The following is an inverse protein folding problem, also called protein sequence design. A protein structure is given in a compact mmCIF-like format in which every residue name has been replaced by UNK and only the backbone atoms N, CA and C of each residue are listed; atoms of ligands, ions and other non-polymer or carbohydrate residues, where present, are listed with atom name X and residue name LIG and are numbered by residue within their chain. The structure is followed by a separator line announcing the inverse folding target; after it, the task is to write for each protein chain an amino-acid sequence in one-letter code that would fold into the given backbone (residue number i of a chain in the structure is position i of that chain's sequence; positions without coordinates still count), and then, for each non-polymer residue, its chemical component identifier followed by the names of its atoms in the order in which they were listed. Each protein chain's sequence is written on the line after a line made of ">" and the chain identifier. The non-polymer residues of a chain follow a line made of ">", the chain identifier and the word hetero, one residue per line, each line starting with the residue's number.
data_IF_659845116890
#
_entry.id   IF_659845116890
#
_cell.length_a   1.000
_cell.length_b   1.000
_cell.length_c   1.000
_cell.angle_alpha   90.00
_cell.angle_beta   90.00
_cell.angle_gamma   90.00
#
_symmetry.space_group_name_H-M   'P 1'
#
loop_
_entity.id
_entity.type
_entity.pdbx_description
1 polymer ?
#
# COMPACT_ATOMS: atom_id res chain seq x y z
N UNK A 1 9.84 -56.98 -6.14
CA UNK A 1 10.00 -55.31 -5.61
C UNK A 1 9.08 -54.22 -6.45
N UNK A 2 8.60 -54.75 -8.03
CA UNK A 2 7.74 -53.87 -8.74
C UNK A 2 6.55 -53.68 -7.77
N UNK A 3 5.76 -54.74 -7.55
CA UNK A 3 4.36 -54.38 -6.40
C UNK A 3 3.87 -53.49 -6.05
N UNK A 4 4.91 -53.17 -5.37
CA UNK A 4 4.72 -52.11 -4.39
C UNK A 4 4.33 -50.49 -4.99
N UNK A 5 4.64 -50.37 -6.24
CA UNK A 5 4.54 -48.87 -6.93
C UNK A 5 3.12 -49.01 -7.94
N UNK A 6 2.94 -50.16 -8.04
CA UNK A 6 1.60 -50.82 -8.97
C UNK A 6 0.23 -50.71 -8.40
N UNK A 7 0.32 -50.57 -6.59
CA UNK A 7 -1.24 -50.93 -6.01
C UNK A 7 -2.27 -49.14 -6.12
N UNK A 8 -3.11 -49.36 -6.29
CA UNK A 8 -4.24 -48.18 -6.33
C UNK A 8 -4.07 -47.40 -5.19
N UNK A 9 -3.89 -48.28 -3.83
CA UNK A 9 -3.21 -47.77 -2.88
C UNK A 9 -1.98 -46.95 -2.38
N UNK A 10 -1.34 -47.25 -2.99
CA UNK A 10 0.13 -46.57 -3.27
C UNK A 10 0.07 -45.15 -3.97
N UNK A 11 -0.33 -45.10 -5.04
CA UNK A 11 -1.10 -44.16 -5.97
C UNK A 11 -1.60 -43.21 -5.06
N UNK A 12 -2.45 -43.73 -4.54
CA UNK A 12 -3.13 -42.67 -3.86
C UNK A 12 -2.89 -42.11 -2.58
N UNK A 13 -2.23 -42.87 -1.84
CA UNK A 13 -1.30 -41.94 -0.87
C UNK A 13 -0.15 -40.86 -1.24
N UNK A 14 0.54 -41.58 -2.34
CA UNK A 14 1.34 -40.71 -2.84
C UNK A 14 0.96 -39.49 -3.33
N UNK A 15 -0.13 -39.69 -4.40
CA UNK A 15 -1.09 -37.81 -4.44
C UNK A 15 -1.25 -36.79 -3.31
N UNK A 16 -2.07 -37.59 -2.65
CA UNK A 16 -1.97 -37.17 -1.06
C UNK A 16 -0.92 -36.55 -0.52
N UNK A 17 -0.08 -37.31 -0.41
CA UNK A 17 1.50 -36.82 -0.10
C UNK A 17 1.80 -35.41 -0.77
N UNK A 18 2.08 -35.71 -2.05
CA UNK A 18 2.12 -34.53 -2.90
C UNK A 18 1.24 -33.05 -3.12
N UNK A 19 0.18 -33.40 -2.75
CA UNK A 19 -0.73 -32.49 -2.45
C UNK A 19 -0.35 -31.48 -1.53
N UNK A 20 -0.03 -32.40 -0.10
CA UNK A 20 -0.13 -31.36 1.14
C UNK A 20 1.70 -30.95 1.02
N UNK A 21 2.22 -31.47 0.46
CA UNK A 21 3.81 -30.49 0.46
C UNK A 21 3.16 -29.22 -0.58
N UNK A 22 2.77 -29.48 -1.89
CA UNK A 22 2.79 -28.55 -2.80
C UNK A 22 2.02 -27.75 -2.18
N UNK A 23 0.88 -28.08 -1.67
CA UNK A 23 0.10 -26.76 -0.45
C UNK A 23 1.14 -25.99 0.32
N UNK A 24 1.54 -26.92 1.38
CA UNK A 24 2.62 -26.37 2.27
C UNK A 24 3.47 -25.50 1.94
N UNK A 25 3.84 -25.56 0.96
CA UNK A 25 5.29 -24.87 0.45
C UNK A 25 4.75 -23.68 -0.24
N UNK A 26 3.64 -23.59 -1.36
CA UNK A 26 2.94 -22.48 -1.78
C UNK A 26 2.21 -21.61 -0.34
N UNK A 27 1.68 -22.24 0.68
CA UNK A 27 1.09 -21.40 1.63
C UNK A 27 2.24 -20.60 2.59
N UNK A 28 3.41 -21.13 2.86
CA UNK A 28 4.86 -20.81 2.94
C UNK A 28 5.12 -19.64 2.79
N UNK A 29 5.44 -19.65 1.08
CA UNK A 29 5.72 -18.76 -0.14
C UNK A 29 5.13 -17.51 0.54
N UNK A 30 3.34 -17.70 0.11
CA UNK A 30 2.82 -16.80 0.42
C UNK A 30 2.69 -16.00 1.01
N UNK A 31 2.77 -16.69 2.85
CA UNK A 31 3.51 -15.93 3.60
C UNK A 31 4.33 -15.27 3.77
N UNK A 32 5.32 -15.64 3.62
CA UNK A 32 6.67 -14.93 3.59
C UNK A 32 7.03 -13.77 2.52
N UNK A 33 6.17 -13.69 1.71
CA UNK A 33 6.27 -12.73 0.37
C UNK A 33 5.34 -11.14 1.07
N UNK A 34 4.35 -11.64 1.50
CA UNK A 34 3.28 -11.09 2.21
C UNK A 34 3.91 -10.03 2.86
N UNK A 35 4.54 -9.54 3.93
CA UNK A 35 5.62 -8.64 4.23
C UNK A 35 6.09 -7.27 3.24
N UNK A 36 6.94 -8.42 2.22
CA UNK A 36 7.78 -7.87 1.10
C UNK A 36 6.69 -7.07 0.49
N UNK A 37 5.56 -7.51 -0.39
CA UNK A 37 4.75 -6.72 -0.66
C UNK A 37 4.15 -5.60 -0.15
N UNK A 38 3.71 -5.55 1.15
CA UNK A 38 3.00 -4.33 1.79
C UNK A 38 4.24 -3.19 1.79
N UNK A 39 5.36 -3.73 1.85
CA UNK A 39 6.61 -3.18 2.34
C UNK A 39 6.73 -2.19 0.90
N UNK A 40 6.67 -3.00 -0.55
CA UNK A 40 6.99 -2.31 -1.41
C UNK A 40 5.88 -1.60 -1.74
N UNK A 41 4.64 -1.92 -1.39
CA UNK A 41 3.25 -1.22 -1.76
C UNK A 41 3.61 0.15 -1.27
N UNK A 42 4.01 -0.08 0.32
CA UNK A 42 4.45 1.49 0.79
C UNK A 42 5.31 2.61 0.72
N UNK A 43 6.02 1.77 -0.08
CA UNK A 43 7.46 2.57 -0.92
C UNK A 43 6.72 3.00 -1.90
N UNK A 44 6.20 2.29 -2.76
CA UNK A 44 5.83 2.82 -3.97
C UNK A 44 4.85 4.01 -3.60
N UNK A 45 3.66 4.14 -2.49
CA UNK A 45 2.91 5.06 -2.14
C UNK A 45 3.27 6.67 -2.01
N UNK A 46 5.04 6.30 -1.41
CA UNK A 46 5.37 7.28 -0.83
C UNK A 46 6.62 8.53 -1.93
N UNK A 47 6.76 6.84 -2.97
CA UNK A 47 7.96 7.70 -3.91
C UNK A 47 6.59 8.86 -5.08
N UNK A 48 5.15 7.92 -5.29
CA UNK A 48 4.86 8.54 -6.19
C UNK A 48 4.34 10.32 -5.26
N UNK A 49 4.07 10.62 -3.84
CA UNK A 49 3.81 11.59 -3.23
C UNK A 49 4.92 12.25 -3.29
N UNK A 50 6.02 11.88 -3.25
CA UNK A 50 7.07 12.91 -3.61
C UNK A 50 7.50 13.41 -4.81
N UNK A 51 7.28 12.56 -5.68
CA UNK A 51 6.61 12.72 -7.63
C UNK A 51 5.78 13.95 -7.70
N UNK A 52 4.60 13.77 -7.18
CA UNK A 52 3.94 15.40 -7.31
C UNK A 52 4.29 16.20 -6.50
N UNK A 53 4.84 16.21 -5.32
CA UNK A 53 5.99 17.36 -4.90
C UNK A 53 6.85 18.06 -5.74
N UNK A 54 7.54 17.09 -6.98
CA UNK A 54 8.31 17.67 -7.78
C UNK A 54 9.75 17.10 -6.84
N UNK A 55 9.73 16.33 -5.64
CA UNK A 55 11.12 15.65 -5.26
C UNK A 55 10.74 14.17 -5.89
N UNK A 56 12.15 14.45 -6.91
CA UNK A 56 12.78 13.34 -8.02
C UNK A 56 13.73 13.14 -8.03
N UNK A 57 14.30 12.36 -8.84
CA UNK A 57 15.92 11.56 -10.00
C UNK A 57 15.64 11.97 -10.93
N UNK A 58 14.81 13.13 -11.35
CA UNK A 58 14.20 13.10 -12.54
C UNK A 58 16.08 13.73 -13.64
N UNK A 59 16.57 13.39 -14.51
CA UNK A 59 16.98 14.07 -15.50
C UNK A 59 16.59 14.70 -16.82
N UNK A 60 16.93 15.27 -17.11
CA UNK A 60 16.32 15.86 -18.77
C UNK A 60 16.31 14.82 -19.56
N UNK A 61 16.30 13.31 -19.71
CA UNK A 61 15.81 12.02 -20.62
C UNK A 61 15.41 11.42 -19.28
N UNK A 62 14.42 11.24 -18.96
CA UNK A 62 13.98 10.14 -17.99
C UNK A 62 12.92 10.94 -16.51
N UNK A 63 12.21 10.19 -16.80
CA UNK A 63 10.84 10.91 -15.25
C UNK A 63 11.51 9.58 -14.52
N UNK A 64 12.00 9.94 -13.23
CA UNK A 64 12.47 8.92 -12.36
C UNK A 64 11.97 9.00 -10.72
N UNK A 65 11.13 7.98 -10.50
CA UNK A 65 10.92 8.04 -8.95
C UNK A 65 12.26 8.14 -7.79
N UNK A 66 12.16 9.41 -6.36
CA UNK A 66 13.13 8.56 -6.05
C UNK A 66 13.19 7.12 -5.57
N UNK A 67 15.03 6.91 -5.24
CA UNK A 67 15.49 5.67 -4.96
C UNK A 67 14.55 5.12 -3.83
N UNK A 68 14.04 3.59 -4.08
CA UNK A 68 13.33 3.27 -2.80
C UNK A 68 13.99 3.04 -1.83
N UNK A 69 15.23 2.64 -1.29
CA UNK A 69 16.12 2.92 -0.03
C UNK A 69 16.38 4.32 0.41
N UNK A 70 15.71 5.42 -0.39
CA UNK A 70 15.74 6.60 0.45
C UNK A 70 14.08 7.62 0.40
N UNK A 71 13.32 6.62 -0.17
CA UNK A 71 12.18 7.20 -0.32
C UNK A 71 11.46 7.20 1.31
N UNK A 72 12.05 6.58 2.54
CA UNK A 72 11.43 6.90 3.37
C UNK A 72 11.52 8.10 4.40
N UNK A 73 13.00 8.46 4.07
CA UNK A 73 13.60 9.25 4.59
C UNK A 73 13.16 10.73 3.79
N UNK A 74 13.27 10.33 2.97
CA UNK A 74 12.96 11.46 1.77
C UNK A 74 11.55 11.88 2.17
N UNK A 75 10.26 11.33 2.26
CA UNK A 75 8.89 11.05 2.65
C UNK A 75 8.92 12.03 3.80
N UNK A 76 9.73 11.94 4.65
CA UNK A 76 9.67 12.34 6.40
C UNK A 76 10.12 13.64 6.41
N UNK A 77 11.09 13.87 5.43
CA UNK A 77 11.93 15.33 5.22
C UNK A 77 11.04 16.26 4.80
N UNK A 78 9.83 15.75 3.45
CA UNK A 78 9.37 16.79 2.71
C UNK A 78 7.96 16.75 3.14
N UNK A 79 7.50 15.61 3.54
CA UNK A 79 6.29 15.63 4.44
C UNK A 79 5.73 16.29 5.88
N UNK A 80 5.46 17.27 6.27
CA UNK A 80 5.46 18.00 7.52
C UNK A 80 4.08 17.22 8.26
N UNK A 81 2.67 17.12 7.67
CA UNK A 81 1.71 17.14 7.88
C UNK A 81 0.59 15.79 7.22
N UNK A 82 0.28 14.97 7.87
CA UNK A 82 -0.49 14.11 6.94
C UNK A 82 -2.09 14.19 7.77
N UNK A 83 -2.81 14.86 6.66
CA UNK A 83 -4.04 14.82 7.34
C UNK A 83 -5.24 13.72 6.81
N UNK A 84 -6.60 13.34 7.43
CA UNK A 84 -7.13 12.55 6.92
C UNK A 84 -8.80 13.35 6.64
N UNK A 85 -9.11 13.46 5.66
CA UNK A 85 -10.55 14.04 5.56
C UNK A 85 -11.63 13.29 5.63
N UNK A 86 -12.98 13.25 6.66
CA UNK A 86 -13.71 12.75 6.42
C UNK A 86 -14.58 13.22 5.69
N UNK A 87 -15.22 12.89 4.65
CA UNK A 87 -16.25 13.36 3.92
C UNK A 87 -17.32 12.58 3.79
N UNK A 88 -18.93 13.41 3.81
CA UNK A 88 -20.07 12.81 3.74
C UNK A 88 -20.92 13.77 2.61
N UNK A 89 -21.25 13.38 1.60
CA UNK A 89 -21.71 14.03 0.48
C UNK A 89 -20.48 14.70 -0.05
N UNK A 90 -20.63 16.15 -0.12
CA UNK A 90 -19.94 16.74 -0.60
C UNK A 90 -19.31 18.00 1.06
N UNK A 91 -19.73 17.44 1.83
CA UNK A 91 -19.17 18.40 3.05
C UNK A 91 -17.95 17.60 3.80
N UNK A 92 -16.94 18.03 4.11
CA UNK A 92 -16.56 17.99 5.39
C UNK A 92 -16.52 17.58 6.34
N UNK A 93 -17.09 16.61 7.19
CA UNK A 93 -17.43 16.46 8.57
C UNK A 93 -16.15 16.11 9.62
N UNK A 94 -15.20 15.95 9.43
CA UNK A 94 -14.20 16.01 10.05
C UNK A 94 -13.16 16.06 9.75
N UNK A 95 -11.74 16.64 10.09
CA UNK A 95 -10.46 16.39 9.55
C UNK A 95 -9.76 15.81 10.52
N UNK A 96 -8.77 14.90 10.85
CA UNK A 96 -7.83 13.75 11.26
C UNK A 96 -6.33 14.36 11.38
N UNK A 97 -5.30 14.35 12.12
CA UNK A 97 -4.33 14.53 11.95
C UNK A 97 -3.79 12.98 11.65
N UNK A 98 -2.88 12.50 11.53
CA UNK A 98 -2.05 11.70 11.38
C UNK A 98 -2.11 10.59 12.68
N UNK A 99 -1.90 11.06 13.43
CA UNK A 99 -2.10 10.58 15.03
C UNK A 99 -3.47 10.15 15.55
N UNK A 100 -4.34 10.75 15.15
CA UNK A 100 -5.89 10.35 15.38
C UNK A 100 -6.12 9.10 14.28
N UNK A 101 -5.91 9.70 13.52
CA UNK A 101 -6.41 8.37 12.17
C UNK A 101 -5.55 7.20 12.77
N UNK A 102 -4.59 6.82 12.74
CA UNK A 102 -3.62 5.98 13.58
C UNK A 102 -4.53 4.87 14.06
N UNK A 103 -4.58 5.72 15.79
CA UNK A 103 -5.61 5.43 16.73
C UNK A 103 -6.86 4.75 16.36
N UNK A 104 -7.79 5.28 15.75
CA UNK A 104 -9.01 4.75 15.26
C UNK A 104 -8.75 3.59 14.22
N UNK A 105 -7.95 3.32 13.67
CA UNK A 105 -7.25 2.46 12.41
C UNK A 105 -6.46 1.69 12.51
N UNK A 106 -6.26 0.85 13.39
CA UNK A 106 -5.19 -0.22 13.83
C UNK A 106 -3.76 0.57 13.53
N UNK A 107 -3.46 1.39 13.97
CA UNK A 107 -1.69 1.81 13.77
C UNK A 107 -2.14 2.31 12.09
N UNK A 108 -2.47 2.21 11.08
CA UNK A 108 -2.62 2.22 9.65
C UNK A 108 -2.03 3.57 9.15
N UNK A 109 -1.17 3.46 8.42
CA UNK A 109 -0.43 4.92 7.82
C UNK A 109 -1.89 5.79 6.94
N UNK A 110 -1.86 7.19 6.67
CA UNK A 110 -3.31 8.00 6.43
C UNK A 110 -2.38 7.73 4.86
N UNK A 111 -1.41 7.47 4.16
CA UNK A 111 -0.93 6.46 2.73
C UNK A 111 -1.63 5.63 2.32
N UNK A 112 -1.68 4.82 2.87
CA UNK A 112 -2.17 3.42 2.71
C UNK A 112 -3.25 2.96 2.44
N UNK A 113 -4.46 4.09 2.99
CA UNK A 113 -6.14 4.51 2.22
C UNK A 113 -5.93 3.78 0.94
N UNK A 114 -6.77 3.22 0.88
CA UNK A 114 -7.67 2.68 -0.52
C UNK A 114 -8.37 3.82 -1.22
N UNK A 115 -7.95 4.19 -2.16
CA UNK A 115 -8.88 5.54 -2.77
C UNK A 115 -9.76 4.84 -3.64
N UNK A 116 -9.65 3.83 -4.50
CA UNK A 116 -10.63 3.57 -5.30
C UNK A 116 -12.00 2.97 -4.03
N UNK A 117 -11.63 2.06 -3.52
CA UNK A 117 -12.17 1.56 -2.00
C UNK A 117 -13.34 3.64 -1.53
N UNK A 118 -13.09 4.17 -1.16
CA UNK A 118 -13.33 5.53 -0.95
C UNK A 118 -14.34 6.09 -2.09
N UNK A 119 -13.48 5.97 -3.60
CA UNK A 119 -14.42 6.59 -4.28
C UNK A 119 -15.94 5.75 -4.46
N UNK A 120 -15.85 4.71 -4.07
CA UNK A 120 -17.00 3.66 -4.16
C UNK A 120 -18.17 3.74 -3.25
N UNK A 121 -17.35 4.06 -1.94
CA UNK A 121 -18.63 4.60 -1.22
C UNK A 121 -18.56 5.56 -1.21
N UNK A 122 -18.14 6.96 -1.85
CA UNK A 122 -18.79 8.05 -2.41
C UNK A 122 -20.08 8.09 -3.39
N UNK A 123 -19.90 6.75 -4.28
CA UNK A 123 -20.94 6.43 -5.04
C UNK A 123 -22.32 5.52 -4.36
N UNK A 124 -22.05 4.70 -3.10
CA UNK A 124 -23.27 4.65 -2.12
C UNK A 124 -23.88 5.41 -1.27
N UNK A 125 -23.46 7.07 -1.27
CA UNK A 125 -23.57 7.86 -0.70
C UNK A 125 -22.87 7.60 0.89
N UNK A 126 -22.22 6.61 1.02
CA UNK A 126 -21.48 6.57 2.28
C UNK A 126 -20.21 7.29 2.98
N UNK A 127 -19.94 7.20 4.05
CA UNK A 127 -18.74 8.61 4.41
C UNK A 127 -17.46 7.79 3.84
N UNK A 128 -16.84 8.60 3.52
CA UNK A 128 -15.10 8.58 2.66
C UNK A 128 -14.51 9.18 3.10
N UNK A 129 -13.29 8.72 3.62
CA UNK A 129 -12.22 9.13 3.85
C UNK A 129 -10.76 9.60 2.96
N UNK A 130 -10.32 10.55 3.11
CA UNK A 130 -8.93 11.48 1.91
C UNK A 130 -8.05 11.74 2.16
N UNK A 131 -7.13 10.75 2.04
CA UNK A 131 -5.75 11.88 2.46
C UNK A 131 -5.25 12.84 1.81
N UNK A 132 -4.89 14.07 2.49
CA UNK A 132 -4.11 15.22 2.34
C UNK A 132 -2.62 15.15 3.04
N UNK A 133 -1.57 15.58 2.22
CA UNK A 133 -0.02 15.76 2.79
C UNK A 133 -0.32 17.05 2.62
N UNK A 134 0.50 17.71 3.89
CA UNK A 134 1.01 19.03 3.64
C UNK A 134 2.65 18.86 3.52
N UNK A 135 3.66 19.09 2.59
CA UNK A 135 4.57 19.02 2.22
C UNK A 135 5.24 20.51 1.54
N UNK A 136 6.55 20.39 2.14
CA UNK A 136 7.31 21.99 1.88
C UNK A 136 8.60 21.17 0.91
N UNK A 137 8.87 21.96 -0.25
CA UNK A 137 9.81 21.70 -1.13
C UNK A 137 10.05 23.16 -1.55
N UNK A 138 11.91 23.39 -1.05
CA UNK A 138 12.36 24.51 -1.96
C UNK A 138 11.32 26.02 -1.36
N UNK A 139 10.92 25.93 0.05
CA UNK A 139 10.40 27.05 0.63
C UNK A 139 8.72 27.13 0.35
N UNK A 140 8.53 26.23 -0.45
CA UNK A 140 6.91 26.42 -0.87
C UNK A 140 5.94 25.38 -0.68
N UNK A 141 4.95 25.58 0.02
CA UNK A 141 3.89 24.50 0.50
C UNK A 141 3.44 24.25 -0.54
N UNK A 142 3.32 22.53 -0.66
CA UNK A 142 2.53 21.23 -1.46
C UNK A 142 1.38 20.78 -0.58
N UNK A 143 0.14 20.78 -1.01
CA UNK A 143 -1.14 20.06 -0.71
C UNK A 143 -1.08 19.15 -2.08
N UNK A 144 -0.85 17.88 -1.63
CA UNK A 144 -0.50 16.58 -1.90
C UNK A 144 -2.04 16.02 -1.70
N UNK A 145 -3.50 15.91 -2.44
CA UNK A 145 -4.12 14.57 -2.67
C UNK A 145 -3.92 13.78 -3.38
N UNK A 146 -4.02 12.35 -2.95
CA UNK A 146 -4.02 11.43 -3.85
C UNK A 146 -4.60 11.08 -5.04
N UNK A 147 -5.51 11.63 -4.85
CA UNK A 147 -6.51 11.80 -6.36
C UNK A 147 -6.04 12.51 -7.56
N UNK A 148 -5.23 13.37 -7.18
CA UNK A 148 -4.24 14.13 -8.26
C UNK A 148 -2.63 13.39 -8.78
N UNK A 149 -2.50 12.19 -8.07
CA UNK A 149 -1.14 11.24 -8.34
C UNK A 149 -1.35 10.05 -8.99
N UNK A 150 -2.60 9.83 -9.55
CA UNK A 150 -3.05 8.75 -10.38
C UNK A 150 -2.97 9.05 -11.76
#
# INVERSE_FOLDING_TARGET
>A
MSKRTDSNGYTMIFAVIMVLVVGSLLAFLASSLKPSIKENERIEKQQNILYAMGVNENDDSSANFVSTSVAGDKFQKYIKEQLVLVVEGDKIIKQQNRAEYMAENSNKEPYLIDVKKQQANAKDGKIRKLPLFVGENEGTTFYVDRKSVV
#
